data_IF_114259027979
#
_entry.id   IF_114259027979
#
_cell.length_a   1.000
_cell.length_b   1.000
_cell.length_c   1.000
_cell.angle_alpha   90.00
_cell.angle_beta   90.00
_cell.angle_gamma   90.00
#
_symmetry.space_group_name_H-M   'P 1'
#
loop_
_entity.id
_entity.type
_entity.pdbx_description
1 polymer ?
#
# COMPACT_ATOMS: atom_id res chain seq x y z
N UNK A 1 -8.35 64.21 36.70
CA UNK A 1 -7.97 64.25 35.12
C UNK A 1 -7.76 62.82 35.48
N UNK A 2 -8.92 61.97 34.97
CA UNK A 2 -8.57 60.53 35.13
C UNK A 2 -8.66 59.62 33.77
N UNK A 3 -7.54 59.24 33.71
CA UNK A 3 -7.40 58.31 32.31
C UNK A 3 -7.97 56.89 32.26
N UNK A 4 -8.87 56.63 31.23
CA UNK A 4 -9.28 55.88 31.32
C UNK A 4 -8.67 54.57 30.54
N UNK A 5 -7.93 53.83 30.86
CA UNK A 5 -7.41 53.06 29.95
C UNK A 5 -7.88 51.34 29.29
N UNK A 6 -8.70 51.51 27.96
CA UNK A 6 -9.29 50.59 27.58
C UNK A 6 -8.36 49.18 27.35
N UNK A 7 -8.01 48.09 27.77
CA UNK A 7 -7.70 47.03 27.10
C UNK A 7 -8.71 46.09 26.74
N UNK A 8 -8.29 46.55 25.33
CA UNK A 8 -8.78 45.41 24.46
C UNK A 8 -8.59 43.97 24.37
N UNK A 9 -9.76 43.32 24.79
CA UNK A 9 -9.01 41.57 24.69
C UNK A 9 -9.42 41.35 23.11
N UNK A 10 -8.09 40.75 22.83
CA UNK A 10 -8.06 39.97 21.27
C UNK A 10 -8.08 38.48 21.65
N UNK A 11 -9.91 38.18 21.07
CA UNK A 11 -10.01 36.44 21.60
C UNK A 11 -9.58 36.18 20.03
N UNK A 12 -8.01 35.48 19.82
CA UNK A 12 -8.06 34.45 18.93
C UNK A 12 -8.90 33.07 18.52
N UNK A 13 -9.57 33.02 17.65
CA UNK A 13 -10.54 32.22 17.39
C UNK A 13 -9.29 30.91 16.82
N UNK A 14 -8.82 30.23 17.78
CA UNK A 14 -8.44 29.08 17.19
C UNK A 14 -8.94 28.16 16.06
N UNK A 15 -9.08 28.50 14.67
CA UNK A 15 -9.65 27.45 14.05
C UNK A 15 -8.87 26.13 14.19
N UNK A 16 -9.70 25.12 15.20
CA UNK A 16 -8.83 23.60 14.63
C UNK A 16 -9.47 23.17 13.19
N UNK A 17 -8.73 23.65 12.37
CA UNK A 17 -7.96 22.70 11.18
C UNK A 17 -8.50 21.44 11.29
N UNK A 18 -9.66 20.87 10.85
CA UNK A 18 -9.31 19.31 10.67
C UNK A 18 -8.30 18.73 10.46
N UNK A 19 -7.39 18.18 10.69
CA UNK A 19 -6.10 17.25 10.36
C UNK A 19 -6.33 16.41 9.60
N UNK A 20 -6.69 16.66 7.78
CA UNK A 20 -6.13 16.04 6.81
C UNK A 20 -4.90 15.13 6.91
N UNK A 21 -5.36 14.20 6.60
CA UNK A 21 -3.75 13.16 6.67
C UNK A 21 -3.34 13.36 5.15
N UNK A 22 -1.98 13.44 4.28
CA UNK A 22 -1.77 14.27 3.34
C UNK A 22 -2.05 12.56 2.61
N UNK A 23 -2.07 12.87 1.54
CA UNK A 23 -1.95 12.24 0.46
C UNK A 23 -0.84 11.66 0.64
N UNK A 24 -0.77 10.06 0.48
CA UNK A 24 0.98 9.47 0.05
C UNK A 24 1.01 9.06 -1.36
N UNK A 25 2.81 9.72 -1.03
CA UNK A 25 3.15 9.61 -2.54
C UNK A 25 3.35 7.45 -3.09
N UNK A 26 3.64 7.97 -4.56
CA UNK A 26 4.43 6.46 -4.49
C UNK A 26 5.20 5.67 -3.62
N UNK A 27 6.49 5.91 -3.22
CA UNK A 27 7.21 5.62 -2.17
C UNK A 27 6.67 5.48 -0.85
N UNK A 28 5.88 6.51 -0.50
CA UNK A 28 5.18 6.47 0.85
C UNK A 28 4.37 5.21 1.11
N UNK A 29 3.50 4.94 0.04
CA UNK A 29 2.83 3.63 -0.06
C UNK A 29 3.74 2.48 -0.28
N UNK A 30 4.86 2.50 -0.81
CA UNK A 30 5.93 0.82 -0.65
C UNK A 30 6.15 1.32 0.52
N UNK A 31 6.50 1.97 1.31
CA UNK A 31 6.68 1.87 2.73
C UNK A 31 5.94 1.57 3.50
N UNK A 32 4.77 2.19 3.77
CA UNK A 32 3.61 2.30 4.77
C UNK A 32 3.32 0.67 4.46
N UNK A 33 2.64 0.37 3.19
CA UNK A 33 1.61 -1.09 2.96
C UNK A 33 2.58 -2.01 2.83
N UNK A 34 1.86 -2.91 3.06
CA UNK A 34 2.55 -4.57 2.52
C UNK A 34 1.44 -5.31 1.33
N UNK A 35 0.34 -4.81 1.54
CA UNK A 35 -0.62 -4.95 0.10
C UNK A 35 -1.30 -3.52 -0.03
N UNK A 36 -1.98 -3.37 -0.95
CA UNK A 36 -2.56 -2.45 -1.49
C UNK A 36 -3.84 -2.87 -2.99
N UNK A 37 -5.11 -3.14 -2.57
CA UNK A 37 -5.61 -3.36 -3.72
C UNK A 37 -6.54 -2.60 -4.01
N UNK A 38 -6.58 -1.66 -4.94
CA UNK A 38 -7.47 -0.74 -5.15
C UNK A 38 -9.03 -1.04 -5.25
N UNK A 39 -9.61 -2.55 -6.32
CA UNK A 39 -10.86 -3.26 -5.76
C UNK A 39 -10.63 -4.54 -5.03
N UNK A 40 -10.92 -5.50 -5.45
CA UNK A 40 -11.70 -6.40 -4.46
C UNK A 40 -9.85 -7.81 -4.15
N UNK A 41 -10.58 -8.07 -2.75
CA UNK A 41 -9.34 -9.18 -2.14
C UNK A 41 -9.60 -10.03 -1.66
N UNK A 42 -9.78 -11.07 -2.38
CA UNK A 42 -9.80 -12.59 -1.91
C UNK A 42 -9.03 -13.04 -1.23
N UNK A 43 -8.75 -13.96 0.19
CA UNK A 43 -7.70 -14.46 0.90
C UNK A 43 -7.98 -15.33 1.44
N UNK A 44 -7.25 -16.98 1.27
CA UNK A 44 -7.05 -17.44 2.22
C UNK A 44 -5.84 -18.04 2.80
N UNK A 45 -5.27 -16.89 3.33
CA UNK A 45 -3.96 -16.73 3.59
C UNK A 45 -3.64 -15.37 4.87
N UNK A 46 -2.38 -15.28 4.53
CA UNK A 46 -2.05 -14.11 6.30
C UNK A 46 -1.18 -13.12 4.91
N UNK A 47 -1.56 -11.99 5.45
CA UNK A 47 -0.76 -10.82 5.51
C UNK A 47 0.27 -10.01 6.48
N UNK A 48 1.85 -9.74 6.54
CA UNK A 48 2.17 -9.45 7.85
C UNK A 48 2.32 -8.28 7.78
N UNK A 49 1.60 -7.47 7.17
CA UNK A 49 1.91 -5.78 7.33
C UNK A 49 0.79 -5.27 7.22
N UNK A 50 0.39 -3.86 6.61
CA UNK A 50 -0.99 -2.88 6.83
C UNK A 50 -1.20 -3.41 5.59
N UNK A 51 -2.27 -3.25 5.33
CA UNK A 51 -3.08 -3.68 4.06
C UNK A 51 -4.16 -2.71 4.24
N UNK A 52 -4.51 -2.05 2.60
CA UNK A 52 -5.44 -1.37 1.96
C UNK A 52 -6.10 -2.04 1.01
N UNK A 53 -7.75 -2.16 1.20
CA UNK A 53 -8.92 -2.98 -0.14
C UNK A 53 -9.66 -1.60 -0.43
N UNK A 54 -9.64 -1.21 -1.48
CA UNK A 54 -10.48 -0.19 -1.85
C UNK A 54 -11.73 -0.55 -2.22
N UNK A 55 -12.15 -2.07 -2.43
CA UNK A 55 -13.39 -3.06 -2.72
C UNK A 55 -13.31 -3.33 -1.40
N UNK A 56 -13.98 -4.71 -2.07
CA UNK A 56 -14.47 -5.81 -1.05
C UNK A 56 -13.26 -6.70 -0.13
N UNK A 57 -13.75 -7.10 0.95
CA UNK A 57 -12.41 -7.74 0.90
C UNK A 57 -13.29 -9.80 1.48
N UNK A 58 -12.60 -10.40 1.21
CA UNK A 58 -12.65 -11.88 1.63
C UNK A 58 -12.27 -12.36 1.99
N UNK A 59 -12.07 -12.92 3.30
CA UNK A 59 -11.07 -13.78 4.08
C UNK A 59 -10.39 -13.66 4.33
N UNK A 60 -8.89 -14.37 4.92
CA UNK A 60 -7.51 -13.77 5.53
C UNK A 60 -7.17 -13.27 6.69
N UNK A 61 -6.30 -13.52 6.69
CA UNK A 61 -5.60 -13.17 8.46
C UNK A 61 -4.58 -11.66 8.33
N UNK A 62 -4.76 -10.64 9.11
CA UNK A 62 -3.96 -9.35 8.61
C UNK A 62 -3.00 -9.23 9.64
N UNK A 63 -1.56 -7.93 9.51
CA UNK A 63 -0.86 -7.68 10.54
C UNK A 63 -0.67 -8.63 11.52
N UNK A 64 0.55 -9.79 10.68
CA UNK A 64 1.05 -10.84 11.74
C UNK A 64 2.23 -10.40 12.37
N UNK A 65 2.83 -9.40 11.37
CA UNK A 65 4.80 -9.01 11.61
C UNK A 65 3.77 -7.78 12.44
N UNK A 66 3.28 -6.64 13.35
CA UNK A 66 3.14 -5.91 13.66
C UNK A 66 4.80 -5.27 14.28
N UNK A 67 5.97 -5.60 14.62
CA UNK A 67 7.03 -5.01 14.24
C UNK A 67 7.75 -4.81 13.26
N UNK A 68 7.66 -4.91 12.24
CA UNK A 68 7.68 -5.06 10.96
C UNK A 68 7.14 -4.13 10.19
N UNK A 69 5.77 -3.76 10.70
CA UNK A 69 5.09 -2.46 9.97
C UNK A 69 5.46 -1.61 10.31
N UNK A 70 5.78 -0.86 9.69
CA UNK A 70 5.89 0.26 9.54
C UNK A 70 4.87 1.48 10.32
N UNK A 71 5.49 2.93 10.52
CA UNK A 71 4.27 3.59 11.85
C UNK A 71 3.67 4.38 10.46
N UNK A 72 2.18 4.42 10.57
CA UNK A 72 1.32 5.13 9.29
C UNK A 72 -0.04 6.01 10.46
N UNK A 73 -0.54 6.78 9.63
CA UNK A 73 -1.98 7.18 10.04
C UNK A 73 -2.91 5.87 9.70
N UNK A 74 -2.85 5.42 8.90
CA UNK A 74 -3.89 4.23 8.27
C UNK A 74 -3.71 3.02 9.40
N UNK A 75 -5.49 2.71 9.21
CA UNK A 75 -5.09 1.41 10.40
C UNK A 75 -4.62 -0.11 9.66
N UNK A 76 -4.33 -1.08 10.15
CA UNK A 76 -3.34 -2.59 10.00
C UNK A 76 -4.46 -2.69 8.83
N UNK A 77 -5.21 -2.81 9.00
CA UNK A 77 -6.72 -2.71 7.55
C UNK A 77 -7.73 -1.83 7.90
N UNK A 78 -7.22 -1.52 6.30
CA UNK A 78 -8.24 -0.73 5.70
C UNK A 78 -9.52 -1.09 4.58
N UNK A 79 -10.54 -1.11 4.69
CA UNK A 79 -11.51 -1.94 3.34
C UNK A 79 -12.21 -1.03 3.33
N UNK A 80 -12.23 -0.09 1.63
CA UNK A 80 -13.48 1.05 1.33
C UNK A 80 -14.76 0.24 1.10
N UNK A 81 -15.01 -0.98 1.10
CA UNK A 81 -16.52 -1.51 0.86
C UNK A 81 -16.57 -2.32 2.04
N UNK A 82 -17.24 -3.49 1.91
CA UNK A 82 -17.56 -5.10 2.49
C UNK A 82 -16.48 -5.66 2.83
N UNK A 83 -16.05 -5.82 4.29
CA UNK A 83 -15.50 -7.13 4.44
C UNK A 83 -16.40 -8.55 5.16
N UNK A 84 -16.19 -9.79 4.19
CA UNK A 84 -16.65 -10.78 4.86
C UNK A 84 -15.54 -12.13 4.80
N UNK A 85 -16.43 -13.21 5.52
CA UNK A 85 -15.67 -14.70 5.55
C UNK A 85 -15.33 -14.60 7.04
N UNK A 86 -14.02 -15.45 6.99
CA UNK A 86 -13.20 -15.63 8.12
C UNK A 86 -12.18 -14.29 8.39
N UNK A 87 -12.25 -13.56 8.81
CA UNK A 87 -10.94 -12.35 9.25
C UNK A 87 -10.43 -11.92 10.11
N UNK A 88 -9.25 -11.89 10.39
CA UNK A 88 -8.73 -11.93 12.00
C UNK A 88 -7.90 -10.72 11.29
N UNK A 89 -8.10 -9.55 12.17
CA UNK A 89 -7.03 -8.38 12.33
C UNK A 89 -6.09 -8.25 13.36
N UNK A 90 -4.97 -8.41 13.25
CA UNK A 90 -4.26 -9.25 14.79
C UNK A 90 -3.38 -7.93 15.46
N UNK A 91 -3.51 -7.06 15.25
CA UNK A 91 -3.22 -5.41 15.29
C UNK A 91 -3.07 -4.24 14.75
N UNK A 92 -3.11 -3.20 14.92
CA UNK A 92 -3.30 -1.81 14.49
C UNK A 92 -4.45 -1.66 13.77
N UNK A 93 -5.31 -2.18 14.37
CA UNK A 93 -6.91 -1.87 14.07
C UNK A 93 -7.18 -2.19 12.97
N UNK A 94 -9.21 -1.39 12.71
CA UNK A 94 -9.38 -2.18 11.32
C UNK A 94 -10.52 -0.65 11.25
N UNK A 95 -10.58 -0.28 9.59
CA UNK A 95 -11.72 0.92 9.45
C UNK A 95 -11.98 0.29 8.34
N UNK A 96 -13.03 -0.22 8.23
CA UNK A 96 -14.03 -0.60 7.39
C UNK A 96 -14.86 0.47 6.77
N UNK A 97 -15.22 0.79 5.40
CA UNK A 97 -16.43 1.92 4.94
C UNK A 97 -17.76 1.11 4.93
N UNK A 98 -18.01 -0.05 4.86
CA UNK A 98 -18.85 -0.73 4.38
C UNK A 98 -19.23 -1.83 5.43
N UNK A 99 -20.36 -2.99 5.39
CA UNK A 99 -20.46 -4.07 6.13
C UNK A 99 -19.51 -5.04 6.75
N UNK A 100 -19.35 -5.81 7.95
CA UNK A 100 -18.68 -7.18 8.24
C UNK A 100 -19.29 -7.90 8.62
N UNK A 101 -18.94 -9.18 8.24
CA UNK A 101 -19.63 -10.73 8.59
C UNK A 101 -18.21 -11.25 8.84
N UNK A 102 -17.93 -11.81 10.34
CA UNK A 102 -16.93 -12.97 10.31
C UNK A 102 -15.87 -12.07 10.61
N UNK A 103 -15.90 -11.23 11.43
CA UNK A 103 -14.60 -10.08 11.31
C UNK A 103 -14.27 -10.35 12.88
N UNK A 104 -13.12 -10.45 12.82
CA UNK A 104 -12.31 -10.14 14.69
C UNK A 104 -11.15 -9.36 14.49
N UNK A 105 -11.12 -8.31 15.27
CA UNK A 105 -10.29 -7.52 15.70
C UNK A 105 -9.48 -7.73 16.87
N UNK A 106 -8.21 -8.28 16.82
CA UNK A 106 -7.54 -8.90 17.96
C UNK A 106 -7.14 -7.33 19.04
N UNK A 107 -6.29 -6.63 18.30
CA UNK A 107 -6.23 -5.62 18.95
C UNK A 107 -5.96 -4.20 18.13
N UNK A 108 -6.46 -3.17 18.71
CA UNK A 108 -6.48 -1.89 18.34
C UNK A 108 -7.32 -1.69 18.34
N UNK A 109 -8.06 -0.55 17.56
CA UNK A 109 -9.64 0.12 17.82
C UNK A 109 -10.18 -0.30 16.22
N UNK A 110 -11.32 -0.76 16.50
CA UNK A 110 -12.39 -0.49 14.93
C UNK A 110 -12.94 0.53 14.57
N UNK A 111 -13.45 0.87 13.30
CA UNK A 111 -14.68 1.62 12.31
C UNK A 111 -15.16 0.72 11.71
N UNK A 112 -16.22 0.61 11.82
CA UNK A 112 -16.88 0.20 10.91
C UNK A 112 -18.16 0.83 10.14
N UNK A 113 -18.32 1.47 8.91
CA UNK A 113 -19.32 2.39 8.65
C UNK A 113 -20.67 2.08 8.21
N UNK A 114 -20.80 0.37 7.80
CA UNK A 114 -22.03 -0.15 7.77
C UNK A 114 -22.40 -0.97 8.97
N UNK A 115 -23.09 -2.19 9.09
CA UNK A 115 -23.43 -3.14 10.21
C UNK A 115 -22.51 -3.78 10.07
N UNK A 116 -22.41 -4.58 11.71
CA UNK A 116 -21.59 -5.94 12.09
C UNK A 116 -22.52 -7.48 12.01
N UNK A 117 -21.99 -8.37 11.61
CA UNK A 117 -22.69 -9.22 12.29
C UNK A 117 -21.59 -10.34 12.57
N UNK A 118 -21.70 -11.49 13.48
CA UNK A 118 -21.00 -12.81 13.68
C UNK A 118 -19.34 -12.35 13.51
N UNK A 119 -19.04 -11.04 14.54
CA UNK A 119 -17.45 -10.59 14.66
C UNK A 119 -17.78 -10.17 16.24
N UNK A 120 -16.16 -10.32 16.37
CA UNK A 120 -15.76 -10.00 17.95
C UNK A 120 -14.87 -9.17 17.73
N UNK A 121 -14.63 -7.98 19.04
CA UNK A 121 -13.94 -6.57 18.96
C UNK A 121 -13.50 -6.23 20.15
N UNK A 122 -12.18 -6.75 20.34
CA UNK A 122 -11.72 -6.89 21.80
C UNK A 122 -10.72 -5.60 22.37
N UNK A 123 -11.28 -4.45 21.37
CA UNK A 123 -10.95 -3.24 22.18
C UNK A 123 -11.93 -1.92 20.92
N UNK A 124 -12.14 -0.48 21.67
CA UNK A 124 -13.05 -0.25 21.36
C UNK A 124 -13.48 0.35 19.66
N UNK A 125 -14.71 -0.38 19.48
CA UNK A 125 -15.33 -0.37 18.07
C UNK A 125 -16.53 0.36 17.87
N UNK A 126 -16.57 1.44 16.97
CA UNK A 126 -17.52 2.06 16.30
C UNK A 126 -18.67 1.31 14.96
N UNK A 127 -19.78 0.93 15.25
CA UNK A 127 -20.25 0.36 14.50
C UNK A 127 -21.57 1.54 14.13
N UNK A 128 -21.50 2.15 12.43
CA UNK A 128 -22.42 3.18 12.25
C UNK A 128 -23.85 2.65 11.98
N UNK A 129 -23.52 1.13 11.52
CA UNK A 129 -24.84 -0.04 11.35
C UNK A 129 -25.42 -0.48 12.49
N UNK A 130 -26.12 -1.33 12.17
CA UNK A 130 -26.78 -2.76 13.76
C UNK A 130 -25.08 -3.55 13.76
N UNK A 131 -25.63 -3.94 15.17
CA UNK A 131 -24.80 -4.90 15.87
C UNK A 131 -25.36 -6.40 15.41
N UNK A 132 -25.19 -7.09 15.52
CA UNK A 132 -26.10 -8.88 15.12
C UNK A 132 -24.85 -9.86 15.48
N UNK A 133 -25.43 -10.55 16.68
CA UNK A 133 -24.42 -11.69 17.59
C UNK A 133 -22.91 -11.20 17.58
N UNK A 134 -22.69 -9.93 17.88
CA UNK A 134 -21.40 -9.43 18.21
C UNK A 134 -21.07 -9.59 19.60
N UNK A 135 -19.55 -9.60 19.92
CA UNK A 135 -18.86 -9.26 20.92
C UNK A 135 -18.14 -8.21 21.34
N UNK A 136 -18.47 -7.48 21.65
CA UNK A 136 -17.59 -5.97 22.07
C UNK A 136 -16.86 -6.18 23.90
N UNK A 137 -15.61 -6.22 23.86
CA UNK A 137 -14.82 -6.50 25.11
C UNK A 137 -14.47 -5.82 25.24
N UNK A 138 -14.32 -4.31 24.37
CA UNK A 138 -13.80 -2.48 24.96
C UNK A 138 -14.86 -1.90 25.03
N UNK A 139 -15.12 -0.66 24.61
CA UNK A 139 -16.00 0.84 24.87
C UNK A 139 -16.73 0.17 23.45
N UNK A 140 -18.14 0.72 23.08
CA UNK A 140 -18.95 0.08 21.63
C UNK A 140 -19.95 0.80 21.47
N UNK A 141 -20.09 1.32 20.17
CA UNK A 141 -20.95 1.69 19.50
C UNK A 141 -21.93 0.83 18.57
N UNK A 142 -23.16 0.88 18.20
CA UNK A 142 -23.65 0.26 17.10
C UNK A 142 -25.49 1.08 17.45
N UNK A 143 -25.75 1.51 16.13
CA UNK A 143 -26.79 1.67 15.77
C UNK A 143 -28.54 1.08 16.40
N UNK A 144 -27.98 -0.16 16.31
CA UNK A 144 -29.43 -1.14 17.46
C UNK A 144 -28.64 -2.64 17.18
N UNK A 145 -28.88 -2.94 18.31
CA UNK A 145 -28.26 -4.59 18.68
C UNK A 145 -29.57 -5.62 18.96
N UNK A 146 -29.23 -6.77 17.80
CA UNK A 146 -29.69 -7.98 17.93
C UNK A 146 -29.22 -9.38 18.19
N UNK A 147 -29.56 -10.32 18.49
CA UNK A 147 -29.20 -11.86 18.54
C UNK A 147 -27.56 -12.07 19.41
N UNK A 148 -28.16 -11.36 20.57
CA UNK A 148 -27.47 -11.72 22.05
C UNK A 148 -26.05 -10.91 22.38
N UNK A 149 -26.37 -9.39 20.91
CA UNK A 149 -25.27 -8.45 21.13
C UNK A 149 -25.40 -7.34 22.52
N UNK A 150 -24.80 -7.42 23.12
CA UNK A 150 -24.73 -6.64 24.10
C UNK A 150 -23.58 -5.17 24.48
N UNK A 151 -24.03 -4.42 24.58
CA UNK A 151 -22.59 -3.29 24.72
C UNK A 151 -22.44 -2.85 26.52
N UNK A 152 -22.04 -3.20 27.02
CA UNK A 152 -21.56 -2.98 28.27
C UNK A 152 -21.35 -1.80 28.86
N UNK A 153 -20.17 -1.23 28.34
CA UNK A 153 -19.37 0.03 28.12
C UNK A 153 -19.92 0.98 26.45
N UNK A 154 -20.30 2.16 26.85
CA UNK A 154 -20.79 2.79 25.79
C UNK A 154 -19.81 3.73 25.06
N UNK A 155 -19.29 4.21 23.81
CA UNK A 155 -18.96 4.96 23.16
C UNK A 155 -19.89 6.15 22.71
N UNK A 156 -19.62 7.20 23.23
CA UNK A 156 -21.00 8.08 22.65
C UNK A 156 -20.33 8.78 21.42
N UNK A 157 -18.96 8.20 20.62
CA UNK A 157 -18.26 8.94 19.47
C UNK A 157 -17.01 8.53 19.36
N UNK A 158 -16.94 8.25 17.96
CA UNK A 158 -15.67 7.69 17.72
C UNK A 158 -14.67 8.40 18.32
N UNK A 159 -13.54 7.98 19.08
CA UNK A 159 -12.59 8.07 19.36
C UNK A 159 -11.07 9.22 18.43
N UNK A 160 -10.93 10.08 18.73
CA UNK A 160 -9.56 10.75 18.36
C UNK A 160 -8.91 9.77 16.78
N UNK A 161 -8.52 8.61 17.46
CA UNK A 161 -7.74 7.34 16.90
C UNK A 161 -8.43 6.92 15.86
N UNK A 162 -9.64 6.66 15.74
CA UNK A 162 -10.20 6.33 14.95
C UNK A 162 -10.80 7.23 13.63
N UNK A 163 -11.13 8.70 13.89
CA UNK A 163 -11.35 9.67 13.45
C UNK A 163 -10.27 9.73 12.54
N UNK A 164 -9.05 9.87 12.93
CA UNK A 164 -7.59 9.93 12.21
C UNK A 164 -7.52 8.80 11.49
N UNK A 165 -7.96 7.78 11.79
CA UNK A 165 -7.50 6.18 10.61
C UNK A 165 -8.79 6.41 9.31
N UNK A 166 -10.10 7.09 9.81
CA UNK A 166 -10.69 7.12 8.80
C UNK A 166 -10.57 8.10 7.95
N UNK A 167 -10.38 9.48 8.58
CA UNK A 167 -9.33 10.35 7.88
C UNK A 167 -8.60 10.15 6.84
N UNK A 168 -7.53 9.33 7.06
CA UNK A 168 -6.06 8.26 6.24
C UNK A 168 -6.76 7.36 5.21
N UNK A 169 -8.16 7.29 5.67
CA UNK A 169 -8.47 5.76 4.91
C UNK A 169 -9.23 6.70 3.42
N UNK A 170 -9.10 7.75 3.29
CA UNK A 170 -10.35 8.25 2.51
C UNK A 170 -8.92 9.39 1.77
N UNK A 171 -8.16 9.79 2.29
CA UNK A 171 -6.82 10.45 1.85
C UNK A 171 -6.07 10.75 0.53
N UNK A 172 -5.87 8.95 0.37
CA UNK A 172 -5.12 8.78 -1.02
C UNK A 172 -5.73 7.99 -1.85
N UNK A 173 -5.46 8.62 -3.20
CA UNK A 173 -6.48 7.81 -4.45
C UNK A 173 -5.16 6.60 -4.29
N UNK A 174 -5.27 5.83 -4.11
CA UNK A 174 -4.51 4.40 -4.60
C UNK A 174 -4.66 4.08 -5.94
N UNK A 175 -5.35 4.27 -6.77
CA UNK A 175 -5.70 3.61 -8.04
C UNK A 175 -4.79 4.58 -8.67
N UNK A 176 -4.93 6.03 -8.76
CA UNK A 176 -3.92 6.73 -9.19
C UNK A 176 -2.84 6.66 -8.63
N UNK A 177 -2.22 7.08 -7.54
CA UNK A 177 -1.23 6.54 -7.22
C UNK A 177 -0.26 5.27 -8.12
N UNK A 178 -1.01 4.16 -8.26
CA UNK A 178 -0.31 2.94 -8.72
C UNK A 178 -0.23 3.35 -9.97
N UNK A 179 -1.23 3.89 -10.89
CA UNK A 179 -1.02 4.07 -12.05
C UNK A 179 -0.22 5.06 -12.70
N UNK A 180 -0.09 6.12 -12.20
CA UNK A 180 0.99 7.31 -12.08
C UNK A 180 2.35 6.71 -11.80
N UNK A 181 2.84 5.53 -10.98
CA UNK A 181 3.76 4.93 -10.30
C UNK A 181 4.18 3.95 -12.00
N UNK A 182 3.72 3.10 -12.23
CA UNK A 182 3.46 2.13 -13.04
C UNK A 182 4.03 3.03 -14.64
N UNK A 183 3.25 3.78 -14.94
CA UNK A 183 3.14 4.73 -15.96
C UNK A 183 4.79 5.43 -16.12
N UNK A 184 5.46 5.81 -14.76
CA UNK A 184 6.51 6.26 -14.18
C UNK A 184 7.92 5.52 -14.63
N UNK A 185 7.18 4.48 -14.28
CA UNK A 185 8.35 3.10 -14.31
C UNK A 185 8.94 2.78 -15.61
N UNK A 186 7.79 2.78 -16.22
CA UNK A 186 7.66 1.89 -17.57
C UNK A 186 8.68 3.28 -18.61
N UNK A 187 8.70 4.98 -18.08
CA UNK A 187 8.95 5.21 -19.07
C UNK A 187 10.83 5.25 -18.30
N UNK A 188 11.20 5.04 -18.03
CA UNK A 188 12.63 4.78 -17.53
C UNK A 188 13.24 3.83 -18.34
N UNK A 189 14.66 4.34 -19.16
CA UNK A 189 15.27 3.57 -19.75
C UNK A 189 16.13 2.58 -18.77
N UNK A 190 16.53 1.25 -19.88
CA UNK A 190 17.56 0.47 -19.11
C UNK A 190 18.88 1.46 -18.60
N UNK A 191 19.05 0.79 -17.54
CA UNK A 191 20.47 1.37 -16.77
C UNK A 191 21.64 0.89 -17.83
N UNK A 192 22.62 2.00 -18.31
CA UNK A 192 23.57 0.85 -19.01
C UNK A 192 24.39 -0.20 -18.27
N UNK A 193 24.88 -0.73 -19.03
CA UNK A 193 25.70 -2.38 -19.23
C UNK A 193 24.77 -3.38 -17.88
N UNK A 194 23.38 -2.97 -18.24
CA UNK A 194 22.52 -3.60 -17.82
C UNK A 194 22.85 -5.45 -18.63
N UNK A 195 22.74 -6.46 -17.89
CA UNK A 195 22.17 -7.61 -18.70
C UNK A 195 21.07 -9.00 -18.38
N UNK A 196 20.72 -9.27 -19.17
CA UNK A 196 19.94 -10.74 -19.07
C UNK A 196 20.36 -11.95 -19.42
N UNK A 197 20.98 -12.74 -19.03
CA UNK A 197 21.48 -14.07 -19.90
C UNK A 197 21.12 -14.95 -19.64
N UNK A 198 20.89 -16.39 -20.38
CA UNK A 198 19.78 -17.20 -20.36
C UNK A 198 20.94 -18.50 -20.79
N UNK A 199 21.15 -19.49 -19.67
CA UNK A 199 22.05 -20.50 -19.67
C UNK A 199 21.49 -21.75 -19.39
N UNK A 200 22.09 -22.60 -19.59
CA UNK A 200 21.50 -24.42 -19.39
C UNK A 200 19.90 -24.64 -20.47
N UNK A 201 20.30 -24.57 -21.45
CA UNK A 201 18.99 -24.28 -22.37
C UNK A 201 17.67 -23.39 -22.13
N UNK A 202 18.48 -22.35 -21.48
CA UNK A 202 16.94 -21.42 -21.27
C UNK A 202 16.81 -21.39 -19.94
N UNK A 203 16.66 -22.62 -19.52
CA UNK A 203 16.57 -23.25 -17.79
C UNK A 203 16.67 -21.72 -16.89
N UNK A 204 18.43 -21.45 -17.05
CA UNK A 204 18.36 -20.31 -16.09
C UNK A 204 18.58 -19.06 -16.89
N UNK A 205 17.80 -18.18 -15.89
CA UNK A 205 17.97 -16.56 -16.05
C UNK A 205 18.90 -15.83 -14.90
N UNK A 206 19.88 -15.26 -15.51
CA UNK A 206 20.81 -14.45 -14.71
C UNK A 206 20.77 -13.14 -14.95
N UNK A 207 20.55 -11.84 -14.01
CA UNK A 207 20.44 -10.62 -13.86
C UNK A 207 21.34 -10.03 -13.51
N UNK A 208 22.44 -9.10 -14.23
CA UNK A 208 23.55 -8.51 -14.25
C UNK A 208 23.37 -6.95 -14.17
N UNK A 209 23.65 -6.60 -13.45
CA UNK A 209 24.33 -5.05 -13.30
C UNK A 209 24.34 -4.30 -12.67
N UNK A 210 25.07 -2.67 -12.52
CA UNK A 210 25.60 -2.16 -11.28
C UNK A 210 24.67 -1.01 -11.12
N UNK A 211 24.10 -0.94 -10.33
CA UNK A 211 23.25 0.82 -9.95
C UNK A 211 23.73 1.93 -10.49
N UNK A 212 23.51 2.88 -11.10
CA UNK A 212 24.03 4.44 -10.92
C UNK A 212 24.23 5.10 -9.41
N UNK A 213 24.75 6.11 -9.83
CA UNK A 213 25.39 7.28 -9.05
C UNK A 213 24.17 7.25 -7.35
N UNK A 214 23.10 7.19 -7.84
CA UNK A 214 21.94 6.89 -6.86
C UNK A 214 21.51 5.26 -6.54
N UNK A 215 22.05 4.86 -6.85
CA UNK A 215 21.84 3.04 -6.73
C UNK A 215 20.58 2.80 -7.33
N UNK A 216 19.99 3.23 -8.35
CA UNK A 216 19.14 2.48 -9.20
C UNK A 216 19.49 1.88 -10.34
N UNK A 217 18.93 0.89 -10.28
CA UNK A 217 19.40 0.11 -12.01
C UNK A 217 17.90 -0.20 -12.25
N UNK A 218 17.88 0.01 -13.48
CA UNK A 218 16.79 -0.54 -14.39
C UNK A 218 16.94 -1.70 -15.52
N UNK A 219 16.00 -2.59 -15.43
CA UNK A 219 15.76 -3.57 -16.67
C UNK A 219 14.88 -3.54 -17.71
N UNK A 220 15.13 -3.24 -18.61
CA UNK A 220 13.83 -3.34 -19.63
C UNK A 220 14.08 -4.87 -20.07
N UNK A 221 12.49 -5.47 -19.99
CA UNK A 221 12.34 -7.22 -19.79
C UNK A 221 11.26 -6.58 -21.30
N UNK A 222 10.80 -5.83 -21.65
CA UNK A 222 9.80 -5.84 -22.61
C UNK A 222 9.91 -6.75 -24.01
N UNK A 223 11.23 -7.22 -24.41
CA UNK A 223 11.28 -7.88 -25.38
C UNK A 223 11.93 -9.67 -24.84
N UNK A 224 12.12 -9.37 -23.66
CA UNK A 224 12.19 -11.03 -22.98
C UNK A 224 11.52 -11.57 -21.76
N UNK A 225 10.27 -10.93 -21.69
CA UNK A 225 9.27 -11.25 -20.33
C UNK A 225 8.84 -12.02 -21.09
N UNK A 226 8.36 -12.83 -22.04
CA UNK A 226 7.74 -13.63 -22.47
C UNK A 226 8.41 -14.61 -22.40
N UNK A 227 9.65 -14.83 -21.82
CA UNK A 227 10.63 -15.90 -22.23
C UNK A 227 11.12 -16.08 -20.91
N UNK A 228 11.35 -15.29 -20.14
CA UNK A 228 11.48 -15.09 -18.62
C UNK A 228 10.71 -15.48 -17.30
N UNK A 229 9.35 -15.19 -18.47
CA UNK A 229 7.97 -15.80 -17.64
C UNK A 229 7.57 -17.10 -18.16
N UNK A 230 8.17 -17.84 -18.80
CA UNK A 230 7.60 -18.61 -19.52
C UNK A 230 7.71 -20.18 -18.16
N UNK A 231 7.36 -21.57 -18.98
CA UNK A 231 7.45 -22.74 -17.80
C UNK A 231 8.97 -23.27 -18.64
N UNK A 232 9.87 -22.76 -19.14
CA UNK A 232 10.60 -23.44 -19.60
C UNK A 232 12.15 -22.92 -18.64
N UNK A 233 12.23 -21.52 -17.78
CA UNK A 233 12.50 -20.64 -17.14
C UNK A 233 11.94 -21.82 -16.04
N UNK A 234 13.31 -22.44 -15.03
CA UNK A 234 13.22 -22.90 -13.41
C UNK A 234 13.68 -21.95 -12.66
N UNK A 235 14.66 -21.28 -13.11
CA UNK A 235 15.65 -20.56 -12.02
C UNK A 235 16.09 -18.94 -12.63
N UNK A 236 15.77 -18.06 -11.58
CA UNK A 236 16.60 -17.02 -11.65
C UNK A 236 17.49 -16.73 -10.34
N UNK A 237 18.83 -15.30 -10.77
CA UNK A 237 19.50 -15.50 -10.30
C UNK A 237 19.57 -14.13 -10.56
N UNK A 238 20.54 -13.12 -9.32
CA UNK A 238 20.86 -12.11 -9.92
C UNK A 238 22.18 -11.80 -9.64
N UNK A 239 22.96 -11.16 -9.97
CA UNK A 239 24.09 -10.21 -9.71
C UNK A 239 24.53 -8.90 -9.66
N UNK A 240 23.94 -8.28 -8.86
CA UNK A 240 23.65 -7.02 -8.46
C UNK A 240 24.51 -5.90 -7.56
N UNK A 241 25.31 -4.84 -8.22
CA UNK A 241 25.99 -4.33 -7.39
C UNK A 241 25.61 -2.72 -7.45
N UNK A 242 25.87 -2.25 -6.07
CA UNK A 242 25.17 -1.52 -5.85
C UNK A 242 23.98 -0.42 -6.03
N UNK A 243 23.10 -1.19 -5.79
CA UNK A 243 21.80 -1.15 -6.51
C UNK A 243 20.94 -1.42 -4.88
N UNK A 244 20.57 0.07 -4.65
CA UNK A 244 19.52 0.40 -3.94
C UNK A 244 17.42 -0.13 -4.22
N UNK A 245 17.46 0.08 -5.66
CA UNK A 245 16.44 0.18 -5.82
C UNK A 245 16.92 -0.22 -7.34
N UNK A 246 16.05 -1.32 -7.51
CA UNK A 246 16.20 -2.32 -8.85
C UNK A 246 14.70 -2.22 -9.88
N UNK A 247 14.49 -1.84 -10.59
CA UNK A 247 13.33 -1.79 -11.22
C UNK A 247 13.36 -3.09 -12.72
N UNK A 248 12.27 -3.78 -12.85
CA UNK A 248 11.89 -4.81 -13.79
C UNK A 248 10.48 -4.27 -14.16
N UNK A 249 10.65 -3.56 -15.98
CA UNK A 249 9.52 -3.40 -16.61
C UNK A 249 9.79 -4.66 -17.36
N UNK A 250 8.04 -4.73 -17.24
CA UNK A 250 6.83 -5.80 -19.03
C UNK A 250 5.91 -5.13 -19.08
N UNK A 251 5.94 -5.82 -20.38
CA UNK A 251 4.32 -4.97 -21.10
C UNK A 251 3.53 -6.18 -21.48
N UNK A 252 3.84 -7.29 -21.48
CA UNK A 252 2.58 -8.36 -22.02
C UNK A 252 1.38 -8.53 -20.88
N UNK A 253 0.55 -8.36 -21.68
CA UNK A 253 -0.80 -8.85 -20.68
C UNK A 253 -0.91 -9.84 -20.29
N UNK A 254 -0.66 -10.76 -20.22
CA UNK A 254 -0.82 -12.52 -19.11
C UNK A 254 0.53 -12.91 -18.91
N UNK A 255 1.10 -13.12 -17.87
CA UNK A 255 2.48 -13.32 -17.62
C UNK A 255 2.05 -14.53 -16.26
N UNK A 256 2.91 -15.50 -15.84
CA UNK A 256 3.02 -16.58 -15.07
C UNK A 256 4.49 -16.91 -14.67
N UNK A 257 5.00 -16.52 -13.53
CA UNK A 257 5.48 -17.15 -13.38
C UNK A 257 6.04 -18.73 -12.31
N UNK A 258 6.66 -19.90 -12.78
CA UNK A 258 6.59 -20.89 -11.82
C UNK A 258 8.10 -20.87 -11.87
N UNK A 259 9.20 -20.22 -12.42
CA UNK A 259 10.28 -20.46 -11.56
C UNK A 259 10.97 -20.18 -10.01
N UNK A 260 11.85 -20.57 -9.63
CA UNK A 260 12.88 -20.65 -8.50
C UNK A 260 13.28 -19.39 -8.55
N UNK A 261 12.90 -18.40 -7.32
CA UNK A 261 14.03 -17.10 -7.46
C UNK A 261 15.43 -17.49 -6.07
N UNK A 262 16.54 -17.56 -6.87
CA UNK A 262 17.57 -17.86 -6.24
C UNK A 262 18.16 -16.89 -5.61
N UNK A 263 17.92 -16.19 -4.69
CA UNK A 263 17.92 -14.84 -3.52
C UNK A 263 18.11 -14.94 -2.07
N UNK A 264 18.53 -13.95 -1.43
CA UNK A 264 18.22 -13.90 -0.03
C UNK A 264 16.63 -12.93 -0.14
N UNK A 265 15.77 -13.76 1.05
CA UNK A 265 14.62 -12.63 0.83
C UNK A 265 14.71 -11.27 1.15
N UNK A 266 15.71 -10.63 1.71
CA UNK A 266 15.95 -9.44 2.02
C UNK A 266 16.33 -8.71 0.35
N UNK A 267 16.35 -9.18 -0.44
CA UNK A 267 16.76 -8.66 -1.58
C UNK A 267 15.45 -7.96 -1.95
N UNK A 268 14.38 -9.16 -1.54
CA UNK A 268 13.11 -8.15 -1.76
C UNK A 268 12.63 -6.64 -1.30
N UNK A 269 13.57 -5.94 -0.59
CA UNK A 269 12.98 -5.09 -0.20
C UNK A 269 13.79 -3.92 -0.83
N UNK A 270 14.37 -4.36 -2.20
CA UNK A 270 15.26 -3.33 -2.94
C UNK A 270 14.27 -3.55 -4.30
N UNK A 271 13.52 -5.08 -5.22
CA UNK A 271 12.85 -5.13 -5.97
C UNK A 271 11.51 -4.45 -6.00
N UNK A 272 11.50 -4.00 -7.45
CA UNK A 272 10.34 -3.75 -7.85
C UNK A 272 10.13 -4.33 -9.37
N UNK A 273 8.78 -4.80 -9.44
CA UNK A 273 8.50 -5.27 -10.29
C UNK A 273 6.89 -5.03 -11.12
N UNK A 274 7.39 -3.89 -12.20
CA UNK A 274 6.39 -3.73 -12.72
C UNK A 274 5.65 -3.92 -14.37
N UNK A 275 4.94 -5.12 -13.62
CA UNK A 275 4.45 -5.21 -14.45
C UNK A 275 2.66 -4.33 -15.59
N UNK A 276 3.77 -3.30 -16.13
CA UNK A 276 2.85 -3.00 -17.26
C UNK A 276 2.14 -2.85 -17.99
N UNK A 277 0.58 -2.62 -17.82
CA UNK A 277 -0.19 -3.01 -19.07
C UNK A 277 -0.61 -4.72 -18.79
N UNK A 278 0.13 -5.23 -17.89
CA UNK A 278 -0.70 -6.51 -17.42
C UNK A 278 -2.23 -6.90 -17.02
N UNK A 279 -3.00 -7.63 -17.67
CA UNK A 279 -4.35 -8.18 -17.29
C UNK A 279 -4.13 -8.86 -15.86
N UNK A 280 -3.68 -9.99 -16.15
CA UNK A 280 -3.30 -10.68 -15.58
C UNK A 280 -1.75 -11.22 -15.09
N UNK A 281 -1.03 -11.14 -13.83
CA UNK A 281 -0.25 -12.24 -13.33
C UNK A 281 -0.18 -13.34 -12.30
N UNK A 282 0.15 -14.47 -12.68
CA UNK A 282 0.31 -15.77 -11.71
C UNK A 282 1.64 -16.03 -11.20
N UNK A 283 1.95 -16.36 -10.39
CA UNK A 283 3.23 -17.06 -9.23
C UNK A 283 2.71 -17.81 -8.98
N UNK A 284 3.35 -18.89 -9.09
CA UNK A 284 3.62 -20.63 -8.78
C UNK A 284 4.56 -20.95 -7.89
N UNK A 285 5.69 -20.04 -7.48
CA UNK A 285 6.48 -20.24 -6.41
C UNK A 285 6.99 -19.13 -5.73
N UNK A 286 7.42 -18.99 -4.13
CA UNK A 286 7.95 -17.86 -3.96
C UNK A 286 8.68 -16.89 -4.67
N UNK A 287 8.01 -15.52 -4.21
CA UNK A 287 8.12 -14.49 -5.99
C UNK A 287 8.79 -13.27 -4.53
N UNK A 288 10.09 -12.58 -4.54
CA UNK A 288 10.79 -11.51 -4.27
C UNK A 288 10.73 -10.41 -4.78
N UNK A 289 10.10 -9.23 -3.95
CA UNK A 289 10.19 -7.94 -4.49
C UNK A 289 8.78 -7.48 -4.20
N UNK A 290 8.14 -5.75 -4.47
CA UNK A 290 7.16 -5.34 -5.04
C UNK A 290 6.85 -5.48 -6.04
N UNK A 291 5.23 -6.56 -6.01
CA UNK A 291 4.45 -6.20 -7.19
C UNK A 291 3.47 -5.24 -7.51
N UNK A 292 4.04 -4.47 -8.82
CA UNK A 292 3.06 -3.41 -8.81
C UNK A 292 2.21 -4.55 -10.47
N UNK A 293 1.21 -4.60 -10.45
CA UNK A 293 -0.06 -4.88 -11.26
C UNK A 293 -1.34 -3.53 -10.91
N UNK A 294 -1.06 -2.60 -11.64
CA UNK A 294 -1.67 -1.76 -11.76
C UNK A 294 -2.96 -1.79 -11.77
N UNK A 295 -3.04 -2.06 -13.28
CA UNK A 295 -4.37 -2.26 -13.97
C UNK A 295 -5.16 -3.43 -13.57
N UNK A 296 -4.09 -4.69 -13.76
CA UNK A 296 -4.95 -6.03 -13.42
C UNK A 296 -5.19 -7.09 -12.37
N UNK A 297 -4.95 -8.26 -12.30
CA UNK A 297 -5.35 -8.88 -11.57
C UNK A 297 -3.80 -9.90 -11.19
N UNK A 298 -3.62 -9.36 -9.54
CA UNK A 298 -2.18 -10.58 -9.32
C UNK A 298 -2.80 -11.88 -8.55
N UNK A 299 -2.01 -12.98 -8.94
CA UNK A 299 -2.83 -14.17 -7.50
C UNK A 299 -1.54 -14.89 -7.56
N UNK A 300 -1.15 -15.29 -6.45
CA UNK A 300 -0.34 -16.29 -5.80
C UNK A 300 -0.73 -17.67 -5.67
N UNK A 301 -0.80 -18.76 -6.62
CA UNK A 301 -1.17 -19.61 -6.58
C UNK A 301 -0.37 -20.92 -5.81
N UNK A 302 -1.08 -21.78 -5.38
CA UNK A 302 -0.03 -23.14 -5.31
C UNK A 302 0.48 -22.52 -3.57
N UNK A 303 -0.35 -21.65 -2.64
CA UNK A 303 0.86 -21.48 -1.39
C UNK A 303 2.16 -20.78 -1.76
N UNK A 304 1.80 -19.80 -3.25
CA UNK A 304 3.22 -19.30 -3.15
C UNK A 304 3.32 -18.09 -2.37
N UNK A 305 4.56 -17.89 -1.62
CA UNK A 305 4.35 -16.72 -0.79
C UNK A 305 4.86 -15.12 -1.69
N UNK A 306 4.61 -14.57 -1.38
CA UNK A 306 5.17 -12.87 -1.38
C UNK A 306 6.40 -12.44 -0.72
N UNK A 307 7.47 -12.40 -0.87
CA UNK A 307 8.70 -12.04 -0.11
C UNK A 307 9.05 -10.28 -0.24
N UNK A 308 7.75 -9.62 0.13
CA UNK A 308 7.74 -7.96 -0.49
C UNK A 308 6.56 -7.12 -0.39
N UNK A 309 5.84 -6.74 -1.55
CA UNK A 309 5.01 -6.28 -1.15
C UNK A 309 4.00 -6.36 -2.60
N UNK A 310 2.42 -5.85 -2.39
CA UNK A 310 1.23 -6.58 -3.56
C UNK A 310 0.53 -5.20 -3.83
N UNK A 311 0.66 -4.62 -4.84
CA UNK A 311 -0.11 -3.15 -5.11
C UNK A 311 -0.51 -3.52 -6.46
N UNK A 312 -2.46 -3.92 -6.38
CA UNK A 312 -2.66 -4.88 -7.78
C UNK A 312 -4.20 -3.86 -7.84
N UNK A 313 -4.80 -4.05 -8.78
CA UNK A 313 -6.35 -3.74 -9.01
C UNK A 313 -6.80 -5.11 -8.40
N UNK A 314 -6.74 -6.58 -8.46
CA UNK A 314 -7.39 -6.75 -7.85
C UNK A 314 -6.64 -8.32 -7.28
N UNK A 315 -6.73 -8.53 -5.88
CA UNK A 315 -5.87 -9.69 -5.57
C UNK A 315 -5.94 -11.19 -5.03
N UNK A 316 -6.19 -12.38 -5.84
CA UNK A 316 -6.61 -13.49 -4.91
C UNK A 316 -5.03 -14.20 -4.28
N UNK A 317 -5.28 -13.92 -3.12
CA UNK A 317 -4.52 -14.60 -2.33
C UNK A 317 -4.77 -16.07 -1.84
N UNK A 318 -3.79 -16.95 -1.91
CA UNK A 318 -3.45 -18.37 -1.67
C UNK A 318 -2.01 -18.66 -0.67
N UNK A 319 -1.09 -17.99 -0.97
CA UNK A 319 0.03 -17.86 -0.46
C UNK A 319 0.20 -16.70 0.81
N UNK A 320 1.26 -16.47 1.42
CA UNK A 320 1.27 -15.51 2.61
C UNK A 320 1.94 -14.12 1.43
N UNK A 321 1.82 -12.82 2.25
CA UNK A 321 2.32 -11.74 1.71
C UNK A 321 3.41 -11.53 2.96
N UNK A 322 4.57 -11.87 2.89
CA UNK A 322 5.72 -11.54 3.74
C UNK A 322 6.34 -9.99 3.93
N UNK A 323 6.43 -9.16 4.82
CA UNK A 323 7.13 -8.47 5.21
C UNK A 323 8.14 -7.84 4.59
N UNK A 324 8.75 -7.38 3.95
CA UNK A 324 10.04 -6.94 3.02
C UNK A 324 9.89 -5.37 2.92
N UNK A 325 10.15 -5.00 3.49
CA UNK A 325 9.74 -3.12 3.66
C UNK A 325 10.58 -2.65 2.23
N UNK A 326 9.91 -1.94 1.97
CA UNK A 326 10.37 -1.35 0.53
C UNK A 326 11.68 0.10 1.43
N UNK A 327 13.22 -0.64 0.62
CA UNK A 327 13.81 0.20 1.12
C UNK A 327 14.54 1.01 0.58
N UNK A 328 14.14 0.71 -0.77
CA UNK A 328 14.71 1.87 -1.89
C UNK A 328 14.29 3.43 -1.89
N UNK A 329 14.45 3.73 -2.88
CA UNK A 329 13.66 5.08 -2.93
C UNK A 329 13.23 5.71 -4.77
N UNK A 330 11.89 6.07 -4.54
CA UNK A 330 11.14 6.04 -5.80
C UNK A 330 12.25 7.98 -6.15
N UNK A 331 12.09 8.64 -5.27
CA UNK A 331 12.36 10.34 -5.70
C UNK A 331 13.67 10.42 -6.37
N UNK A 332 14.33 9.02 -6.69
CA UNK A 332 15.99 9.03 -6.97
C UNK A 332 15.71 8.66 -8.76
N UNK A 333 14.75 7.60 -8.67
CA UNK A 333 14.20 6.83 -9.86
C UNK A 333 13.59 7.75 -10.82
N UNK A 334 12.51 8.20 -10.42
CA UNK A 334 11.16 8.71 -10.69
C UNK A 334 11.25 10.22 -10.45
N UNK A 335 11.97 11.32 -10.80
CA UNK A 335 11.86 13.04 -10.17
C UNK A 335 10.77 13.43 -10.64
N UNK A 336 10.21 13.65 -9.66
CA UNK A 336 9.01 14.46 -9.97
C UNK A 336 8.50 15.68 -10.62
N UNK A 337 7.96 15.61 -11.84
CA UNK A 337 7.75 16.73 -12.67
C UNK A 337 7.22 17.99 -12.21
N UNK A 338 6.28 17.78 -11.11
CA UNK A 338 5.90 18.66 -10.33
C UNK A 338 6.84 19.57 -9.57
N UNK A 339 8.03 18.96 -9.27
CA UNK A 339 8.74 19.84 -8.02
C UNK A 339 9.80 21.10 -9.25
N UNK A 340 9.79 20.33 -10.24
CA UNK A 340 10.34 21.40 -11.27
C UNK A 340 9.79 22.33 -11.75
N UNK A 341 8.35 21.87 -11.89
CA UNK A 341 7.72 22.98 -11.98
C UNK A 341 7.03 23.90 -11.40
N UNK A 342 6.98 23.48 -9.96
CA UNK A 342 7.03 24.35 -8.95
C UNK A 342 8.65 25.34 -8.37
N UNK A 343 9.14 24.57 -9.15
CA UNK A 343 10.62 25.97 -8.56
C UNK A 343 10.88 26.47 -9.75
N UNK A 344 10.60 26.21 -11.03
CA UNK A 344 10.41 27.17 -12.42
C UNK A 344 9.51 28.60 -11.87
N UNK A 345 8.00 27.81 -11.54
CA UNK A 345 7.20 29.01 -11.00
C UNK A 345 7.28 29.63 -10.33
N UNK A 346 8.21 29.29 -8.96
CA UNK A 346 9.10 30.25 -7.99
C UNK A 346 9.64 31.31 -7.95
N UNK A 347 10.83 30.64 -9.34
CA UNK A 347 11.91 31.44 -10.01
C UNK A 347 11.18 32.33 -11.07
N UNK A 348 10.31 32.16 -12.02
CA UNK A 348 9.47 32.81 -12.45
C UNK A 348 9.24 34.00 -11.59
N UNK A 349 8.21 33.86 -10.50
CA UNK A 349 7.51 34.86 -9.71
C UNK A 349 8.80 35.65 -9.66
N UNK A 350 9.58 34.93 -8.88
CA UNK A 350 10.51 35.93 -7.80
C UNK A 350 11.88 37.26 -9.81
N UNK A 351 11.33 35.97 -10.43
CA UNK A 351 12.17 37.38 -11.78
C UNK A 351 11.46 38.60 -12.36
N UNK A 352 10.10 38.09 -11.98
CA UNK A 352 8.56 38.96 -12.13
C UNK A 352 8.60 39.98 -11.21
N UNK A 353 9.30 39.83 -9.59
CA UNK A 353 8.78 40.61 -8.54
C UNK A 353 10.24 41.93 -9.20
N UNK A 354 11.37 41.02 -9.21
CA UNK A 354 12.58 41.80 -9.32
C UNK A 354 12.75 42.49 -10.54
N UNK A 355 11.93 42.50 -11.51
CA UNK A 355 11.65 43.52 -13.01
C UNK A 355 11.14 44.40 -12.35
N UNK A 356 9.89 44.42 -11.33
CA UNK A 356 8.88 45.53 -11.17
C UNK A 356 9.54 46.25 -9.99
N UNK A 357 10.49 45.97 -9.46
CA UNK A 357 11.46 47.25 -8.43
C UNK A 357 12.12 47.81 -9.57
N UNK A 358 12.69 47.48 -10.37
CA UNK A 358 13.66 48.22 -11.29
C UNK A 358 13.39 49.19 -11.92
N UNK A 359 11.83 49.11 -12.57
CA UNK A 359 11.01 50.04 -13.50
C UNK A 359 10.81 50.78 -12.08
N UNK A 360 10.45 51.28 -10.85
CA UNK A 360 9.95 52.08 -9.63
C UNK A 360 11.32 53.20 -9.36
#
# INVERSE_FOLDING_TARGET
>A
MMVRTCVALAASTLFAGAVHAAPLTADEMLKQFNVVVNGDLTSTSHVHGRTYVGGALQGGDYVQEVAKTAASAYAGLTVGGSASGTIHVNDLGAVVGGSVSGFTVNKGQAYVGGSASSSTFNNDAWIGGAASGVNFNGAAHAASTANGTNINNKLEAPTALMNSAVAAATSTDFANVMHNMTTKLSALSATKDTSVAFTNNSHEVTFTGTGDASGVLVFDLTELDSKIFSSTTTDIFFKLTNATTVIFNTNDAALSLTANINADNSLGSSLIWNFAGAESVTVGRTFLGQVLVADGTFSNVGGANVEGGVYAQTFNQYGEVHVQQFSGSLATAVPEVETYAMLLAGLGLLGFIARRRKSA
#
